data_IF_991601711786
#
_entry.id   IF_991601711786
#
_cell.length_a   1.000
_cell.length_b   1.000
_cell.length_c   1.000
_cell.angle_alpha   90.00
_cell.angle_beta   90.00
_cell.angle_gamma   90.00
#
_symmetry.space_group_name_H-M   'P 1'
#
loop_
_entity.id
_entity.type
_entity.pdbx_description
1 polymer ?
#
# COMPACT_ATOMS: atom_id res chain seq x y z
N UNK A 1 14.48 23.53 0.12
CA UNK A 1 15.19 23.41 0.65
C UNK A 1 14.97 21.66 1.03
N UNK A 2 15.90 20.39 0.55
CA UNK A 2 14.80 18.78 0.60
C UNK A 2 15.04 18.75 2.17
N UNK A 3 14.35 17.85 2.81
CA UNK A 3 14.24 16.97 4.28
C UNK A 3 15.58 16.96 4.41
N UNK A 4 16.15 17.25 5.94
CA UNK A 4 17.28 16.49 6.23
C UNK A 4 17.22 14.76 6.45
N UNK A 5 18.45 13.73 5.54
CA UNK A 5 18.57 12.40 5.94
C UNK A 5 18.20 11.42 6.61
N UNK A 6 18.11 12.35 8.05
CA UNK A 6 17.35 11.56 9.16
C UNK A 6 16.20 11.44 9.30
N UNK A 7 15.30 12.57 9.07
CA UNK A 7 13.78 12.78 9.30
C UNK A 7 13.72 12.06 8.38
N UNK A 8 14.24 11.76 6.64
CA UNK A 8 13.68 11.07 5.91
C UNK A 8 13.33 9.39 5.88
N UNK A 9 14.73 9.14 6.38
CA UNK A 9 14.41 7.69 7.13
C UNK A 9 13.75 7.38 8.02
N UNK A 10 13.35 8.43 9.16
CA UNK A 10 12.31 7.97 9.94
C UNK A 10 11.12 8.02 9.50
N UNK A 11 10.69 8.86 8.44
CA UNK A 11 9.29 9.42 8.24
C UNK A 11 9.10 8.48 6.95
N UNK A 12 9.94 8.43 6.28
CA UNK A 12 9.50 7.55 4.57
C UNK A 12 8.51 6.68 4.67
N UNK A 13 7.34 6.04 4.26
CA UNK A 13 6.73 5.22 3.96
C UNK A 13 5.34 5.42 5.24
N UNK A 14 5.59 6.34 6.23
CA UNK A 14 4.60 6.67 7.16
C UNK A 14 3.22 7.67 6.26
N UNK A 15 2.30 7.26 6.86
CA UNK A 15 0.85 8.23 6.53
C UNK A 15 0.13 7.96 7.23
N UNK A 16 0.05 8.86 8.74
CA UNK A 16 -0.73 8.73 9.62
C UNK A 16 -2.53 9.39 9.36
N UNK A 17 -2.22 10.10 8.57
CA UNK A 17 -3.48 10.93 8.01
C UNK A 17 -4.54 9.71 7.00
N UNK A 18 -4.12 9.10 6.16
CA UNK A 18 -4.57 8.11 5.99
C UNK A 18 -4.66 6.45 6.40
N UNK A 19 -4.25 6.33 7.71
CA UNK A 19 -4.20 5.36 8.85
C UNK A 19 -4.64 5.33 9.91
N UNK A 20 -5.77 6.38 10.00
CA UNK A 20 -6.46 6.91 11.31
C UNK A 20 -6.21 7.24 12.35
N UNK A 21 -5.01 8.36 11.98
CA UNK A 21 -3.81 8.92 12.84
C UNK A 21 -3.10 7.73 13.57
N UNK A 22 -2.49 6.68 12.81
CA UNK A 22 -1.92 5.79 13.48
C UNK A 22 -0.22 6.09 13.05
N UNK A 23 0.59 6.15 13.70
CA UNK A 23 1.97 6.49 13.47
C UNK A 23 2.77 5.37 12.17
N UNK A 24 2.41 4.19 12.69
CA UNK A 24 3.07 3.38 12.16
C UNK A 24 2.08 2.74 11.14
N UNK A 25 2.69 2.05 10.24
CA UNK A 25 1.71 1.64 8.96
C UNK A 25 1.03 0.64 9.30
N UNK A 26 -0.01 0.26 8.56
CA UNK A 26 -0.75 -1.10 9.34
C UNK A 26 0.19 -2.29 9.03
N UNK A 27 -0.18 -3.55 9.43
CA UNK A 27 0.27 -4.98 8.69
C UNK A 27 -0.97 -5.75 8.84
N UNK A 28 -1.22 -5.77 7.12
CA UNK A 28 -2.15 -6.72 6.66
C UNK A 28 -1.63 -8.13 6.38
N UNK A 29 -2.17 -8.89 6.95
CA UNK A 29 -2.13 -10.37 6.91
C UNK A 29 -3.40 -11.17 6.24
N UNK A 30 -3.07 -11.30 4.60
CA UNK A 30 -3.79 -11.29 4.02
C UNK A 30 -3.10 -12.07 2.84
N UNK A 31 -4.05 -13.26 2.69
CA UNK A 31 -4.00 -14.02 1.17
C UNK A 31 -4.27 -13.28 -0.16
N UNK A 32 -6.16 -13.08 0.40
CA UNK A 32 -7.17 -12.55 -0.55
C UNK A 32 -7.32 -11.24 -0.69
N UNK A 33 -7.75 -10.35 -1.56
CA UNK A 33 -7.89 -9.76 -1.44
C UNK A 33 -9.44 -9.23 -2.31
N UNK A 34 -10.34 -8.28 -1.80
CA UNK A 34 -11.58 -8.61 -2.12
C UNK A 34 -11.42 -7.35 -2.99
N UNK A 35 -12.42 -7.61 -4.59
CA UNK A 35 -12.82 -6.29 -5.63
C UNK A 35 -14.40 -6.21 -5.14
N UNK A 36 -14.58 -4.98 -5.69
CA UNK A 36 -16.08 -4.59 -5.54
C UNK A 36 -16.73 -4.79 -6.79
N UNK A 37 -16.27 -5.02 -7.38
CA UNK A 37 -16.67 -5.80 -8.49
C UNK A 37 -15.59 -6.46 -9.77
N UNK A 38 -15.75 -7.46 -10.77
CA UNK A 38 -15.25 -8.30 -11.23
C UNK A 38 -14.76 -7.79 -12.60
N UNK A 39 -14.87 -5.86 -12.87
CA UNK A 39 -14.18 -5.40 -13.87
C UNK A 39 -13.14 -4.68 -13.20
N UNK A 40 -13.27 -4.62 -11.49
CA UNK A 40 -12.27 -3.85 -10.35
C UNK A 40 -10.93 -5.11 -10.63
N UNK A 41 -11.65 -6.12 -10.29
CA UNK A 41 -10.47 -7.51 -10.30
C UNK A 41 -9.83 -7.77 -11.77
N UNK A 42 -10.21 -7.49 -12.37
CA UNK A 42 -9.83 -7.95 -13.87
C UNK A 42 -8.88 -6.51 -14.56
N UNK A 43 -8.92 -5.46 -13.91
CA UNK A 43 -7.87 -4.61 -14.32
C UNK A 43 -6.67 -4.68 -13.19
N UNK A 44 -6.94 -5.03 -12.06
CA UNK A 44 -6.03 -5.30 -10.84
C UNK A 44 -5.21 -6.31 -11.23
N UNK A 45 -5.82 -7.84 -12.28
CA UNK A 45 -5.04 -8.67 -12.31
C UNK A 45 -3.88 -8.15 -13.73
N UNK A 46 -4.61 -7.36 -14.46
CA UNK A 46 -3.51 -6.67 -15.58
C UNK A 46 -2.15 -5.97 -15.03
N UNK A 47 -2.22 -5.67 -13.93
CA UNK A 47 -1.69 -4.32 -13.15
C UNK A 47 -0.68 -5.53 -12.17
N UNK A 48 -0.97 -6.54 -11.92
CA UNK A 48 -0.47 -7.53 -11.03
C UNK A 48 0.81 -7.47 -10.65
N UNK A 49 1.91 -7.18 -11.27
CA UNK A 49 3.36 -7.01 -11.37
C UNK A 49 3.93 -5.36 -11.40
N UNK A 50 2.75 -4.26 -10.87
CA UNK A 50 3.29 -2.79 -10.95
C UNK A 50 3.23 -2.82 -9.19
N UNK A 51 4.15 -1.82 -8.57
CA UNK A 51 4.84 -2.23 -7.69
C UNK A 51 3.63 -1.25 -6.80
N UNK A 52 2.43 -0.23 -7.42
CA UNK A 52 1.50 0.45 -6.83
C UNK A 52 0.13 -0.52 -6.82
N UNK A 53 -0.06 -1.77 -7.29
CA UNK A 53 -1.41 -2.36 -7.53
C UNK A 53 -1.40 -3.57 -5.90
N UNK A 54 -2.18 -3.35 -5.12
CA UNK A 54 -2.55 -4.73 -4.60
C UNK A 54 -3.34 -5.56 -5.14
N UNK A 55 -3.18 -7.04 -5.15
CA UNK A 55 -4.14 -8.08 -6.18
C UNK A 55 -4.02 -9.26 -5.18
N UNK A 56 -3.14 -9.88 -4.45
CA UNK A 56 -2.87 -10.97 -3.41
C UNK A 56 -1.85 -10.63 -2.72
N UNK A 57 -1.59 -11.58 -2.05
CA UNK A 57 -0.70 -11.12 -0.59
C UNK A 57 0.47 -11.53 -1.00
N UNK A 58 0.98 -11.92 -2.42
CA UNK A 58 2.05 -11.86 -2.63
C UNK A 58 2.58 -11.30 -3.59
N UNK A 59 1.77 -10.35 -4.56
CA UNK A 59 1.94 -8.95 -5.07
C UNK A 59 2.15 -7.48 -4.67
N UNK A 60 1.25 -7.39 -3.05
CA UNK A 60 0.86 -6.13 -2.66
C UNK A 60 0.05 -6.49 -1.57
#
# INVERSE_FOLDING_TARGET
MGMKEDTLIVTAGRDPESNHGIVNPPVYHASTVLFPTVAALEKSQKQRLDSNTVYYGRFG
#
